data_IF_199681898104
#
_entry.id   IF_199681898104
#
_cell.length_a   1.000
_cell.length_b   1.000
_cell.length_c   1.000
_cell.angle_alpha   90.00
_cell.angle_beta   90.00
_cell.angle_gamma   90.00
#
_symmetry.space_group_name_H-M   'P 1'
#
loop_
_entity.id
_entity.type
_entity.pdbx_description
1 polymer ?
#
# COMPACT_ATOMS: atom_id res chain seq x y z
N UNK A 1 20.59 9.02 26.85
CA UNK A 1 19.47 9.66 25.82
C UNK A 1 20.17 10.42 25.61
N UNK A 2 19.90 10.68 24.08
CA UNK A 2 20.43 12.10 23.25
C UNK A 2 18.96 13.31 23.24
N UNK A 3 19.31 14.07 23.16
CA UNK A 3 18.08 15.45 23.01
C UNK A 3 17.21 15.08 22.06
N UNK A 4 17.38 14.57 20.83
CA UNK A 4 16.61 14.09 19.79
C UNK A 4 15.64 12.22 20.75
N UNK A 5 16.41 11.56 21.10
CA UNK A 5 15.62 10.69 21.73
C UNK A 5 14.32 11.16 22.42
N UNK A 6 14.81 12.33 23.75
CA UNK A 6 14.18 12.83 24.64
C UNK A 6 12.41 13.41 23.78
N UNK A 7 12.93 13.82 22.54
CA UNK A 7 12.13 14.31 22.21
C UNK A 7 11.19 13.48 21.29
N UNK A 8 11.59 12.65 20.65
CA UNK A 8 10.78 11.76 19.87
C UNK A 8 9.76 10.78 20.89
N UNK A 9 10.57 10.75 22.25
CA UNK A 9 10.15 9.53 22.97
C UNK A 9 8.91 10.23 23.69
N UNK A 10 8.93 11.62 23.43
CA UNK A 10 7.59 12.86 24.81
C UNK A 10 6.38 12.19 23.27
N UNK A 11 7.05 12.47 22.17
CA UNK A 11 5.87 12.10 20.57
C UNK A 11 5.21 11.03 21.26
N UNK A 12 5.90 9.91 21.47
CA UNK A 12 4.97 8.49 21.94
C UNK A 12 4.90 8.28 22.91
N UNK A 13 4.86 8.98 23.82
CA UNK A 13 4.07 8.96 25.68
C UNK A 13 2.77 9.93 25.19
N UNK A 14 2.79 10.72 24.12
CA UNK A 14 1.89 11.22 24.27
C UNK A 14 0.67 10.62 23.24
N UNK A 15 1.36 10.04 21.83
CA UNK A 15 0.12 9.42 21.59
C UNK A 15 0.08 8.15 22.35
N UNK A 16 0.55 7.48 22.86
CA UNK A 16 -0.01 6.76 23.78
C UNK A 16 -0.80 6.78 24.32
N UNK A 17 -0.82 8.05 24.94
CA UNK A 17 -1.92 8.99 26.01
C UNK A 17 -3.45 8.96 24.99
N UNK A 18 -2.83 9.59 24.06
CA UNK A 18 -4.39 9.82 23.18
C UNK A 18 -4.96 8.74 22.76
N UNK A 19 -4.53 7.52 22.07
CA UNK A 19 -4.88 6.46 21.38
C UNK A 19 -5.56 5.71 22.50
N UNK A 20 -5.30 5.98 23.84
CA UNK A 20 -6.60 5.92 24.81
C UNK A 20 -8.05 6.32 24.65
N UNK A 21 -7.85 7.76 24.56
CA UNK A 21 -8.98 8.81 24.17
C UNK A 21 -9.82 8.33 22.99
N UNK A 22 -9.09 8.05 22.09
CA UNK A 22 -9.79 8.11 20.45
C UNK A 22 -10.08 6.66 20.39
N UNK A 23 -9.80 5.80 21.25
CA UNK A 23 -10.69 4.50 21.52
C UNK A 23 -12.14 3.97 22.03
N UNK A 24 -12.10 5.40 22.47
CA UNK A 24 -13.46 5.81 23.02
C UNK A 24 -15.05 6.30 22.04
N UNK A 25 -14.29 7.26 21.35
CA UNK A 25 -15.11 7.57 20.10
C UNK A 25 -15.21 7.03 19.30
N UNK A 26 -16.75 7.32 19.28
CA UNK A 26 -17.81 6.78 18.32
C UNK A 26 -17.84 6.72 16.82
N UNK A 27 -18.72 6.51 15.92
CA UNK A 27 -18.27 6.71 14.65
C UNK A 27 -18.65 8.11 14.13
N UNK A 28 -19.81 8.39 14.56
CA UNK A 28 -20.25 10.02 14.71
C UNK A 28 -19.18 11.28 14.76
N UNK A 29 -19.25 10.93 16.29
CA UNK A 29 -17.81 11.92 16.27
C UNK A 29 -16.72 11.48 15.86
N UNK A 30 -16.20 10.45 15.57
CA UNK A 30 -14.76 10.73 14.52
C UNK A 30 -15.44 10.79 13.20
N UNK A 31 -16.07 11.15 12.65
CA UNK A 31 -16.85 11.28 10.82
C UNK A 31 -17.04 12.77 10.98
N UNK A 32 -17.23 13.70 12.64
CA UNK A 32 -17.70 15.06 12.44
C UNK A 32 -16.10 15.68 12.66
N UNK A 33 -14.92 14.78 13.38
CA UNK A 33 -13.13 15.34 13.31
C UNK A 33 -13.02 15.23 11.97
N UNK A 34 -13.09 14.25 11.04
CA UNK A 34 -12.55 13.94 10.07
C UNK A 34 -13.03 15.28 8.84
N UNK A 35 -14.38 15.02 8.75
CA UNK A 35 -14.97 16.57 8.15
C UNK A 35 -14.57 17.89 8.43
N UNK A 36 -14.35 17.96 9.70
CA UNK A 36 -13.62 19.41 10.10
C UNK A 36 -12.25 19.65 9.70
N UNK A 37 -11.85 18.57 9.68
CA UNK A 37 -10.01 18.48 8.97
C UNK A 37 -9.95 18.87 7.66
N UNK A 38 -11.30 17.98 6.89
CA UNK A 38 -11.01 18.30 5.11
C UNK A 38 -11.63 19.81 4.79
N UNK A 39 -12.38 20.50 5.72
CA UNK A 39 -12.74 21.95 5.47
C UNK A 39 -11.93 22.77 6.67
N UNK A 40 -10.78 22.47 7.00
CA UNK A 40 -9.44 22.85 7.95
C UNK A 40 -8.63 22.99 6.53
N UNK A 41 -8.51 22.06 5.79
CA UNK A 41 -7.02 21.66 4.92
C UNK A 41 -7.79 22.81 3.79
N UNK A 42 -8.67 22.74 3.31
CA UNK A 42 -8.88 24.40 2.46
C UNK A 42 -8.93 25.77 2.92
N UNK A 43 -9.65 25.60 4.15
CA UNK A 43 -9.84 27.12 4.63
C UNK A 43 -7.51 27.75 4.73
N UNK A 44 -6.81 26.44 4.99
CA UNK A 44 -5.40 26.81 5.41
C UNK A 44 -4.60 26.69 3.83
N UNK A 45 -5.63 26.35 2.76
CA UNK A 45 -5.01 25.81 1.43
C UNK A 45 -3.50 26.79 1.14
N UNK A 46 -4.03 28.44 1.32
CA UNK A 46 -2.73 29.41 0.79
C UNK A 46 -1.26 29.00 1.80
N UNK A 47 -1.76 28.54 2.95
CA UNK A 47 -0.15 28.52 3.69
C UNK A 47 0.43 27.40 3.80
N UNK A 48 -0.48 26.20 2.89
CA UNK A 48 0.01 25.05 2.54
C UNK A 48 0.89 24.78 1.22
N UNK A 49 0.08 25.69 0.65
CA UNK A 49 1.20 26.14 -0.89
C UNK A 49 1.85 26.85 -0.74
N UNK A 50 2.06 27.93 0.62
CA UNK A 50 3.77 28.31 0.89
C UNK A 50 4.67 27.48 0.94
N UNK A 51 4.38 27.17 2.42
CA UNK A 51 5.43 25.92 2.55
C UNK A 51 5.68 24.91 1.91
N UNK A 52 4.72 24.36 0.54
CA UNK A 52 5.43 23.74 -0.21
C UNK A 52 6.01 24.09 -1.56
N UNK A 53 6.09 25.69 -1.61
CA UNK A 53 7.04 26.43 -2.70
C UNK A 53 8.18 26.65 -2.55
N UNK A 54 8.29 26.24 -1.12
CA UNK A 54 9.26 26.71 0.34
C UNK A 54 10.45 25.13 -0.26
N UNK A 55 9.61 23.65 0.09
CA UNK A 55 9.67 22.63 -0.01
C UNK A 55 10.30 22.06 -1.71
N UNK A 56 9.51 23.05 -2.43
CA UNK A 56 10.24 22.32 -4.01
C UNK A 56 11.27 23.22 -4.45
N UNK A 57 10.94 24.06 -4.04
CA UNK A 57 12.18 25.29 -4.67
C UNK A 57 13.54 24.79 -3.93
N UNK A 58 13.32 24.36 -2.53
CA UNK A 58 14.87 23.56 -2.13
C UNK A 58 15.22 22.16 -3.02
N UNK A 59 14.12 21.42 -3.44
CA UNK A 59 14.16 20.00 -3.73
C UNK A 59 14.82 20.53 -5.31
N UNK A 60 14.31 21.61 -6.13
CA UNK A 60 15.11 22.09 -7.43
C UNK A 60 16.24 22.57 -7.49
N UNK A 61 16.76 23.10 -5.91
CA UNK A 61 17.75 23.36 -5.96
C UNK A 61 19.14 22.04 -5.59
N UNK A 62 18.48 21.38 -4.93
CA UNK A 62 19.05 19.73 -4.14
C UNK A 62 19.01 19.14 -5.56
N UNK A 63 18.78 19.09 -6.95
CA UNK A 63 18.73 18.15 -8.30
C UNK A 63 17.94 16.95 -7.99
N UNK A 64 16.71 17.42 -7.49
CA UNK A 64 15.87 16.03 -7.30
C UNK A 64 14.99 15.99 -8.96
N UNK A 65 14.83 14.80 -9.23
CA UNK A 65 14.49 14.34 -10.77
C UNK A 65 12.72 15.25 -10.65
N UNK A 66 12.54 15.49 -12.16
CA UNK A 66 11.05 16.28 -12.37
C UNK A 66 9.92 15.46 -12.09
N UNK A 67 10.39 13.66 -11.63
CA UNK A 67 9.40 13.17 -11.43
C UNK A 67 9.15 12.96 -9.45
N UNK A 68 10.21 13.19 -8.98
CA UNK A 68 10.41 13.61 -7.64
C UNK A 68 9.97 14.56 -7.32
N UNK A 69 9.79 16.23 -8.06
CA UNK A 69 9.50 17.34 -7.72
C UNK A 69 7.55 17.34 -8.28
N UNK A 70 7.21 16.81 -9.32
CA UNK A 70 5.75 16.47 -9.31
C UNK A 70 5.21 15.76 -8.52
N UNK A 71 6.32 14.56 -8.01
CA UNK A 71 5.44 14.09 -6.55
C UNK A 71 5.12 15.08 -5.20
N UNK A 72 5.98 15.68 -5.18
CA UNK A 72 6.30 17.07 -4.03
C UNK A 72 5.34 18.16 -4.40
N UNK A 73 5.39 18.51 -5.79
CA UNK A 73 4.40 19.59 -5.82
C UNK A 73 3.14 19.91 -5.49
N UNK A 74 2.60 20.54 -4.50
CA UNK A 74 1.05 20.43 -4.18
C UNK A 74 0.24 21.83 -5.52
N UNK A 75 -0.55 21.73 -5.39
CA UNK A 75 -1.66 22.91 -5.88
C UNK A 75 -2.69 22.88 -5.52
N UNK A 76 -4.02 23.90 -5.67
CA UNK A 76 -5.48 24.11 -5.17
C UNK A 76 -6.43 22.72 -5.71
N UNK A 77 -5.93 22.23 -6.38
CA UNK A 77 -6.15 21.03 -6.75
C UNK A 77 -6.42 19.51 -6.14
N UNK A 78 -5.18 19.44 -5.84
CA UNK A 78 -4.31 18.45 -5.56
C UNK A 78 -4.75 18.75 -3.92
N UNK A 79 -4.95 20.02 -3.54
CA UNK A 79 -5.08 20.03 -1.87
C UNK A 79 -6.84 19.43 -1.53
N UNK A 80 -7.91 20.47 -2.81
CA UNK A 80 -9.18 19.59 -2.43
C UNK A 80 -9.40 17.80 -2.96
N UNK A 81 -8.89 17.40 -3.43
CA UNK A 81 -8.74 15.91 -3.61
C UNK A 81 -8.48 15.44 -2.39
N UNK A 82 -7.10 15.92 -1.84
CA UNK A 82 -7.19 15.45 -0.47
C UNK A 82 -8.36 15.61 0.80
N UNK A 83 -9.07 16.87 0.58
CA UNK A 83 -9.77 17.70 1.54
C UNK A 83 -11.10 16.47 1.15
N UNK A 84 -11.69 16.27 -0.23
CA UNK A 84 -12.64 15.25 -1.22
C UNK A 84 -12.48 13.74 -0.30
N UNK A 85 -11.04 13.41 -0.21
CA UNK A 85 -10.62 12.17 -0.10
C UNK A 85 -10.73 11.99 1.78
N UNK A 86 -10.51 12.87 2.47
CA UNK A 86 -11.24 12.66 3.73
C UNK A 86 -12.14 12.42 3.74
N UNK A 87 -13.58 12.78 3.03
CA UNK A 87 -14.83 12.92 3.46
C UNK A 87 -15.12 11.72 2.62
N UNK A 88 -14.16 11.48 2.27
CA UNK A 88 -14.82 9.80 1.52
C UNK A 88 -14.63 8.71 2.54
N UNK A 89 -13.27 9.38 3.38
CA UNK A 89 -12.91 8.60 4.51
C UNK A 89 -14.52 8.55 5.59
N UNK A 90 -14.43 9.63 5.60
CA UNK A 90 -15.49 9.76 6.89
C UNK A 90 -16.97 8.74 6.56
N UNK A 91 -16.98 8.67 5.37
CA UNK A 91 -18.43 8.37 5.01
C UNK A 91 -18.71 6.78 5.00
N UNK A 92 -17.68 6.20 4.77
CA UNK A 92 -16.72 4.94 5.16
C UNK A 92 -17.53 4.09 6.77
N UNK A 93 -17.68 2.89 6.31
CA UNK A 93 -18.39 2.50 7.56
C UNK A 93 -17.37 1.86 8.68
N UNK A 94 -17.47 2.43 9.89
CA UNK A 94 -16.89 2.56 11.04
C UNK A 94 -16.52 0.50 11.27
N UNK A 95 -15.13 -0.05 11.12
CA UNK A 95 -14.93 -1.41 11.38
C UNK A 95 -14.76 -1.39 13.11
N UNK A 96 -14.96 -0.55 13.52
CA UNK A 96 -14.35 -0.66 15.53
C UNK A 96 -15.92 -0.63 15.58
N UNK A 97 -15.80 -2.08 16.75
CA UNK A 97 -16.81 -2.52 17.41
C UNK A 97 -17.94 -3.68 16.81
N UNK A 98 -17.45 -3.73 15.31
CA UNK A 98 -17.80 -5.01 14.48
C UNK A 98 -17.54 -6.39 15.67
N UNK A 99 -18.93 -7.54 15.51
CA UNK A 99 -18.49 -8.33 16.27
C UNK A 99 -18.39 -9.48 14.88
N UNK A 100 -16.89 -9.65 15.05
CA UNK A 100 -16.55 -10.60 14.03
C UNK A 100 -17.03 -12.17 14.03
N UNK A 101 -17.30 -12.59 15.59
CA UNK A 101 -17.99 -14.11 15.71
C UNK A 101 -18.02 -13.61 17.26
N UNK A 102 -19.48 -14.12 17.17
CA UNK A 102 -20.29 -14.38 18.84
C UNK A 102 -20.93 -16.11 18.62
N UNK A 103 -20.11 -16.49 20.09
CA UNK A 103 -20.89 -18.17 20.70
C UNK A 103 -20.83 -18.49 21.83
N UNK A 104 -21.89 -19.26 22.48
CA UNK A 104 -21.60 -19.71 23.74
C UNK A 104 -21.07 -20.98 23.52
N UNK A 105 -21.04 -21.44 25.18
CA UNK A 105 -20.19 -22.42 25.44
C UNK A 105 -21.31 -23.54 26.31
N UNK A 106 -20.98 -24.63 26.39
CA UNK A 106 -21.55 -25.46 26.99
C UNK A 106 -22.03 -25.18 28.62
N UNK A 107 -21.39 -24.53 29.18
CA UNK A 107 -21.30 -23.83 30.95
C UNK A 107 -21.64 -22.60 30.62
N UNK A 108 -22.15 -22.22 29.85
CA UNK A 108 -23.07 -20.81 29.65
C UNK A 108 -22.35 -19.37 29.21
N UNK A 109 -21.28 -19.70 28.71
CA UNK A 109 -20.34 -18.70 29.04
C UNK A 109 -20.55 -18.05 27.28
N UNK A 110 -20.94 -16.93 26.81
CA UNK A 110 -20.91 -15.99 26.12
C UNK A 110 -19.55 -15.34 25.38
N UNK A 111 -18.76 -15.58 24.46
CA UNK A 111 -18.02 -15.16 24.16
C UNK A 111 -17.92 -14.63 22.63
N UNK A 112 -17.45 -12.75 22.91
CA UNK A 112 -17.47 -12.74 21.21
C UNK A 112 -15.86 -11.93 20.96
N UNK A 113 -15.76 -12.11 19.61
CA UNK A 113 -14.78 -11.31 19.21
C UNK A 113 -15.42 -9.97 18.43
N UNK A 114 -14.62 -9.02 19.24
CA UNK A 114 -15.02 -7.49 18.44
C UNK A 114 -13.82 -7.52 17.84
N UNK A 115 -13.78 -6.42 17.07
CA UNK A 115 -12.96 -5.51 16.41
C UNK A 115 -12.60 -4.08 16.90
N UNK A 116 -11.45 -3.62 17.15
CA UNK A 116 -10.81 -2.83 18.40
C UNK A 116 -9.37 -2.48 17.42
N UNK A 117 -9.62 -0.95 17.68
CA UNK A 117 -8.31 -0.23 17.26
C UNK A 117 -6.90 -0.68 17.24
N UNK A 118 -5.61 -0.70 16.78
CA UNK A 118 -4.33 -1.22 17.20
C UNK A 118 -3.57 -0.80 18.30
N UNK A 119 -3.95 0.61 18.30
CA UNK A 119 -3.44 1.61 19.21
C UNK A 119 -2.76 2.68 18.41
N UNK A 120 -1.66 2.90 18.55
CA UNK A 120 -0.29 3.67 17.88
C UNK A 120 0.12 3.20 16.74
N UNK A 121 0.15 3.82 15.77
CA UNK A 121 0.50 3.46 14.44
C UNK A 121 1.73 4.91 13.86
N UNK A 122 2.74 3.85 14.06
CA UNK A 122 3.72 4.90 13.33
C UNK A 122 4.05 4.89 11.59
N UNK A 123 4.23 5.96 11.05
CA UNK A 123 3.79 5.97 9.65
C UNK A 123 5.15 6.72 9.09
N UNK A 124 6.22 5.92 7.93
CA UNK A 124 7.15 6.57 7.70
C UNK A 124 6.86 6.77 6.17
N UNK A 125 7.34 7.88 5.32
CA UNK A 125 7.06 7.85 4.00
C UNK A 125 7.73 8.87 3.53
N UNK A 126 7.82 8.57 2.02
CA UNK A 126 9.15 9.41 0.84
C UNK A 126 8.38 10.47 0.41
N UNK A 127 8.42 11.68 -0.31
CA UNK A 127 7.96 12.71 -1.24
C UNK A 127 6.60 12.45 -1.74
N UNK A 128 5.78 12.54 -0.79
CA UNK A 128 4.17 12.53 -1.13
C UNK A 128 3.46 13.25 0.12
N UNK A 129 3.71 14.48 0.03
CA UNK A 129 2.79 15.41 1.22
C UNK A 129 1.22 14.92 1.55
N UNK A 130 0.87 14.72 0.43
CA UNK A 130 -0.64 14.04 0.64
C UNK A 130 -1.01 12.93 1.53
N UNK A 131 0.22 11.79 1.62
CA UNK A 131 0.45 10.98 2.51
C UNK A 131 0.14 11.29 4.14
N UNK A 132 0.60 12.65 4.49
CA UNK A 132 0.47 13.23 5.47
C UNK A 132 -1.42 12.99 5.87
N UNK A 133 -2.22 13.43 5.28
CA UNK A 133 -3.38 13.59 5.44
C UNK A 133 -4.02 12.28 5.57
N UNK A 134 -4.03 11.19 4.12
CA UNK A 134 -4.43 9.62 3.84
C UNK A 134 -3.93 8.89 5.26
N UNK A 135 -2.89 9.12 5.70
CA UNK A 135 -2.39 8.17 6.42
C UNK A 135 -2.89 8.43 8.18
N UNK A 136 -2.76 10.00 7.88
CA UNK A 136 -3.63 10.10 9.66
C UNK A 136 -5.20 10.25 9.56
N UNK A 137 -6.00 10.11 8.54
CA UNK A 137 -7.46 10.36 8.42
C UNK A 137 -7.81 8.59 8.72
N UNK A 138 -7.38 7.42 7.90
CA UNK A 138 -7.47 6.00 8.23
C UNK A 138 -7.46 5.52 9.23
N UNK A 139 -5.78 6.06 10.15
CA UNK A 139 -5.67 5.97 11.58
C UNK A 139 -6.57 6.27 12.25
N UNK A 140 -7.10 7.68 12.41
CA UNK A 140 -8.19 8.59 12.90
C UNK A 140 -9.84 8.12 12.88
N UNK A 141 -9.77 7.25 11.64
CA UNK A 141 -11.04 6.81 11.70
C UNK A 141 -11.46 5.04 12.27
N UNK A 142 -10.00 4.78 12.25
CA UNK A 142 -10.18 3.27 13.31
C UNK A 142 -9.73 3.82 14.24
N UNK A 143 -9.94 4.72 14.92
CA UNK A 143 -9.46 4.91 16.71
C UNK A 143 -8.18 5.14 16.84
N UNK A 144 -7.34 4.79 16.03
CA UNK A 144 -5.74 4.84 16.12
C UNK A 144 -5.15 6.28 16.55
N UNK A 145 -4.12 6.40 17.16
CA UNK A 145 -3.09 7.83 17.09
C UNK A 145 -2.13 7.37 16.28
N UNK A 146 -1.50 8.72 15.42
CA UNK A 146 -0.94 8.19 14.56
C UNK A 146 0.74 8.95 14.49
N UNK A 147 1.56 8.81 14.60
CA UNK A 147 3.33 9.53 14.39
C UNK A 147 3.70 8.80 13.06
N UNK A 148 3.85 10.32 12.39
CA UNK A 148 4.33 10.13 10.88
C UNK A 148 5.53 10.69 11.36
N UNK A 149 6.36 10.18 9.58
CA UNK A 149 7.84 10.79 10.23
C UNK A 149 7.75 10.68 8.12
N UNK A 150 7.18 12.07 7.56
CA UNK A 150 7.47 12.07 5.45
C UNK A 150 9.37 12.41 5.55
N UNK A 151 9.31 12.37 4.20
CA UNK A 151 10.72 12.83 3.45
C UNK A 151 11.00 14.16 3.86
N UNK A 152 12.74 14.17 4.12
CA UNK A 152 13.08 15.55 4.50
C UNK A 152 12.92 16.71 3.38
N UNK A 153 12.80 15.96 2.54
CA UNK A 153 12.30 16.86 1.15
C UNK A 153 10.63 17.71 0.78
N UNK A 154 9.91 17.20 1.98
CA UNK A 154 8.96 17.46 2.20
C UNK A 154 8.08 18.16 3.21
N UNK A 155 9.32 18.92 4.36
CA UNK A 155 8.89 18.70 5.86
C UNK A 155 8.00 19.69 6.02
N UNK A 156 8.25 21.04 5.00
CA UNK A 156 7.32 22.03 5.17
C UNK A 156 5.99 22.23 5.27
N UNK A 157 5.60 21.23 4.07
CA UNK A 157 4.56 21.04 3.60
C UNK A 157 3.84 19.86 4.34
N UNK A 158 4.20 18.86 5.09
CA UNK A 158 4.07 17.73 5.75
C UNK A 158 3.99 18.57 7.03
N UNK A 159 4.11 19.51 7.61
CA UNK A 159 4.12 20.32 8.95
C UNK A 159 2.74 20.97 8.54
N UNK A 160 2.70 21.91 7.63
CA UNK A 160 1.58 22.53 7.39
C UNK A 160 0.40 22.23 7.16
N UNK A 161 0.62 20.68 6.49
CA UNK A 161 -1.32 19.57 6.82
C UNK A 161 -1.14 19.09 7.86
N UNK A 162 -0.11 18.10 8.60
CA UNK A 162 -0.71 18.29 9.86
C UNK A 162 -1.53 19.28 10.83
N UNK A 163 -0.51 20.55 10.67
CA UNK A 163 -1.43 21.87 11.44
C UNK A 163 -2.88 21.84 11.53
N UNK A 164 -3.11 21.67 10.30
CA UNK A 164 -4.34 21.85 9.37
C UNK A 164 -4.87 20.69 9.74
N UNK A 165 -5.02 19.51 10.21
CA UNK A 165 -5.33 18.45 10.52
C UNK A 165 -5.68 18.78 11.87
N UNK A 166 -4.54 19.05 12.81
CA UNK A 166 -4.73 19.24 14.19
C UNK A 166 -5.53 20.09 14.45
N UNK A 167 -5.46 21.61 13.86
CA UNK A 167 -6.52 22.38 14.41
C UNK A 167 -8.19 22.25 13.88
N UNK A 168 -7.98 21.46 12.94
CA UNK A 168 -9.57 21.47 12.48
C UNK A 168 -10.36 20.20 13.18
N UNK A 169 -9.29 19.24 13.77
CA UNK A 169 -9.45 18.13 14.45
C UNK A 169 -10.07 19.22 15.96
N UNK A 170 -9.36 19.53 16.41
CA UNK A 170 -9.20 19.99 17.74
C UNK A 170 -11.01 20.93 17.91
N UNK A 171 -11.30 21.66 16.96
CA UNK A 171 -12.24 22.09 17.09
C UNK A 171 -13.45 21.07 17.15
N UNK A 172 -13.13 20.28 16.52
CA UNK A 172 -14.46 19.45 16.38
C UNK A 172 -14.48 18.05 17.65
N UNK A 173 -13.40 18.39 18.41
CA UNK A 173 -12.81 17.27 20.10
C UNK A 173 -11.94 15.85 19.48
N UNK A 174 -11.40 16.43 18.98
CA UNK A 174 -10.46 15.47 18.60
C UNK A 174 -9.17 15.34 19.14
N UNK A 175 -8.99 14.42 20.58
CA UNK A 175 -7.81 14.31 21.52
C UNK A 175 -6.47 14.72 20.93
N UNK A 176 -6.17 15.76 22.22
CA UNK A 176 -4.65 16.22 21.88
C UNK A 176 -4.03 14.77 21.31
N UNK A 177 -2.69 15.54 20.80
CA UNK A 177 -1.54 14.48 20.14
C UNK A 177 -2.00 13.16 19.65
N UNK A 178 -3.62 13.10 18.59
CA UNK A 178 -3.72 11.95 18.35
C UNK A 178 -2.88 11.87 16.64
N UNK A 179 -2.89 12.99 16.25
CA UNK A 179 -1.83 13.25 15.01
C UNK A 179 -1.04 13.51 15.21
N UNK A 180 0.46 13.33 15.34
CA UNK A 180 1.78 13.64 14.95
C UNK A 180 2.94 13.54 14.26
N UNK A 181 3.42 15.01 13.82
CA UNK A 181 4.73 14.36 12.54
C UNK A 181 5.86 14.99 13.17
N UNK A 182 6.52 13.96 13.97
CA UNK A 182 8.46 14.50 13.63
C UNK A 182 8.68 15.42 13.15
N UNK A 183 8.98 16.70 13.53
CA UNK A 183 9.94 18.07 13.11
C UNK A 183 11.08 18.00 12.81
N UNK A 184 11.13 17.01 12.22
CA UNK A 184 13.36 16.89 11.99
C UNK A 184 13.25 15.95 10.28
N UNK A 185 14.46 16.59 9.74
CA UNK A 185 15.54 15.94 9.21
C UNK A 185 16.38 15.56 9.17
N UNK A 186 16.61 14.78 10.54
CA UNK A 186 17.64 14.05 10.66
C UNK A 186 16.79 12.37 10.53
N UNK A 187 17.78 11.30 9.95
CA UNK A 187 17.94 10.26 9.73
C UNK A 187 17.90 9.40 10.80
N UNK A 188 18.03 9.68 12.07
CA UNK A 188 18.59 9.01 12.76
C UNK A 188 16.96 9.08 13.90
N UNK A 189 16.33 9.48 13.40
CA UNK A 189 15.01 9.78 13.72
C UNK A 189 14.07 8.60 13.38
N UNK A 190 14.37 8.10 12.44
CA UNK A 190 13.54 7.01 11.47
C UNK A 190 14.35 5.67 12.80
N UNK A 191 15.47 5.21 13.09
CA UNK A 191 16.02 4.35 14.06
C UNK A 191 15.15 4.39 15.35
N UNK A 192 15.66 5.86 15.65
CA UNK A 192 14.63 6.13 17.37
C UNK A 192 13.10 5.89 17.26
N UNK A 193 12.55 5.95 15.71
CA UNK A 193 10.73 5.69 15.98
C UNK A 193 10.73 4.09 16.23
N UNK A 194 11.54 3.61 15.10
CA UNK A 194 11.38 1.91 14.58
C UNK A 194 11.99 1.61 16.38
N UNK A 195 12.66 1.47 16.61
CA UNK A 195 13.00 1.14 18.55
C UNK A 195 11.69 1.61 19.42
N UNK A 196 10.73 2.24 19.22
CA UNK A 196 9.83 2.64 20.18
C UNK A 196 8.81 1.69 20.67
N UNK A 197 8.90 0.46 20.71
CA UNK A 197 7.98 -0.74 20.87
C UNK A 197 6.84 -0.17 22.07
N UNK A 198 7.39 0.14 23.31
CA UNK A 198 6.79 0.66 24.28
C UNK A 198 5.76 1.65 23.96
N UNK A 199 5.89 2.68 22.91
CA UNK A 199 4.87 3.41 22.60
C UNK A 199 4.21 3.11 21.55
N UNK A 200 4.67 2.57 20.46
CA UNK A 200 3.83 2.60 19.58
C UNK A 200 3.67 0.75 18.94
N UNK A 201 2.79 0.40 18.74
CA UNK A 201 2.04 -1.12 18.23
C UNK A 201 2.25 -1.34 16.97
N UNK A 202 2.44 -0.81 15.92
CA UNK A 202 2.94 -1.20 14.58
C UNK A 202 3.33 -0.29 14.19
N UNK A 203 4.34 -0.34 13.00
CA UNK A 203 5.20 0.67 11.44
C UNK A 203 4.70 0.50 10.49
N UNK A 204 4.54 1.56 9.81
CA UNK A 204 3.93 0.99 8.21
C UNK A 204 5.04 2.13 7.39
N UNK A 205 6.02 1.31 6.60
CA UNK A 205 6.88 2.14 5.87
C UNK A 205 6.46 2.00 4.52
N UNK A 206 6.66 3.68 3.87
CA UNK A 206 6.17 4.07 2.57
C UNK A 206 7.22 4.23 2.02
N UNK A 207 7.75 3.95 1.10
CA UNK A 207 9.05 4.29 0.22
C UNK A 207 9.44 3.25 -0.36
N UNK A 208 10.50 3.68 -1.32
CA UNK A 208 11.83 2.55 -1.65
C UNK A 208 12.25 1.63 -0.40
N UNK A 209 12.55 0.88 -1.31
CA UNK A 209 13.38 -0.72 -0.80
C UNK A 209 14.18 -0.54 -0.04
N UNK A 210 15.48 0.46 0.21
CA UNK A 210 16.56 0.65 1.42
C UNK A 210 15.92 1.27 2.10
N UNK A 211 14.15 2.20 2.49
CA UNK A 211 14.06 2.85 3.48
C UNK A 211 13.52 1.78 4.15
N UNK A 212 12.42 0.69 3.55
CA UNK A 212 11.86 -0.23 4.45
C UNK A 212 12.70 -1.47 4.75
N UNK A 213 13.75 -1.27 4.31
CA UNK A 213 15.08 -2.48 4.95
C UNK A 213 15.12 -1.53 6.42
N UNK A 214 16.00 -0.51 6.22
CA UNK A 214 16.26 0.51 7.41
C UNK A 214 15.15 0.22 8.35
N UNK A 215 14.19 0.04 7.75
CA UNK A 215 13.00 0.02 9.22
C UNK A 215 12.82 -1.43 9.47
N UNK A 216 12.78 -1.93 8.56
CA UNK A 216 12.38 -3.70 9.29
C UNK A 216 14.01 -3.71 10.12
N UNK A 217 14.85 -3.62 10.14
CA UNK A 217 16.47 -3.74 10.58
C UNK A 217 16.37 -2.89 11.97
N UNK A 218 15.30 -2.14 11.98
CA UNK A 218 15.43 -0.90 13.46
C UNK A 218 14.32 -1.34 14.11
N UNK A 219 13.45 -2.16 13.36
CA UNK A 219 12.33 -1.84 14.22
C UNK A 219 12.22 -2.89 15.03
N UNK A 220 11.65 -2.48 16.68
CA UNK A 220 11.34 -3.82 17.50
C UNK A 220 9.45 -4.06 17.69
N UNK A 221 9.01 -3.21 16.88
CA UNK A 221 7.18 -4.19 16.58
C UNK A 221 7.37 -5.02 15.47
N UNK A 222 5.94 -5.05 15.37
CA UNK A 222 5.45 -5.46 14.16
C UNK A 222 5.69 -4.56 13.08
N UNK A 223 6.06 -4.98 11.76
CA UNK A 223 6.12 -4.31 10.39
C UNK A 223 5.33 -4.57 9.26
N UNK A 224 4.58 -3.84 9.06
CA UNK A 224 3.48 -4.27 7.68
C UNK A 224 4.14 -3.25 6.54
N UNK A 225 4.45 -3.91 5.63
CA UNK A 225 5.19 -3.69 4.31
C UNK A 225 5.18 -4.50 3.10
N UNK A 226 5.55 -4.21 2.34
CA UNK A 226 6.04 -4.97 0.84
C UNK A 226 7.10 -4.07 0.72
N UNK A 227 8.49 -4.84 -0.10
CA UNK A 227 9.40 -4.73 -1.04
C UNK A 227 9.29 -4.25 -2.06
N UNK A 228 8.95 -5.28 -2.96
CA UNK A 228 8.62 -4.49 -4.49
C UNK A 228 7.54 -5.44 -4.74
N UNK A 229 6.89 -4.71 -6.26
CA UNK A 229 5.97 -5.03 -6.79
C UNK A 229 6.31 -5.89 -8.38
N UNK A 230 6.55 -6.78 -7.88
CA UNK A 230 6.90 -7.68 -8.67
C UNK A 230 5.90 -8.69 -9.63
N UNK A 231 5.24 -8.07 -10.05
CA UNK A 231 3.45 -9.15 -10.82
C UNK A 231 3.73 -9.52 -12.02
N UNK A 232 2.76 -11.08 -12.00
CA UNK A 232 2.84 -11.67 -13.36
C UNK A 232 2.13 -12.22 -13.89
N UNK A 233 1.80 -12.11 -15.70
CA UNK A 233 0.70 -12.00 -15.96
C UNK A 233 1.55 -13.57 -16.63
N UNK A 234 0.05 -14.98 -16.42
CA UNK A 234 -0.15 -16.25 -17.13
C UNK A 234 -1.05 -16.13 -17.92
N UNK A 235 -0.49 -16.72 -19.14
CA UNK A 235 -1.15 -16.65 -20.50
C UNK A 235 -1.03 -18.42 -21.04
N UNK A 236 -2.60 -19.10 -20.51
CA UNK A 236 -2.33 -20.54 -20.51
C UNK A 236 -2.39 -20.97 -21.77
N UNK A 237 -2.49 -22.05 -22.00
CA UNK A 237 -2.35 -22.90 -23.14
C UNK A 237 -4.19 -23.07 -23.41
N UNK A 238 -5.44 -22.61 -22.78
CA UNK A 238 -6.67 -22.59 -22.79
C UNK A 238 -6.78 -21.06 -22.84
N UNK A 239 -5.64 -20.30 -22.87
CA UNK A 239 -6.41 -18.53 -22.84
C UNK A 239 -7.46 -18.32 -24.09
N UNK A 240 -7.88 -17.34 -24.04
CA UNK A 240 -8.33 -16.33 -25.59
C UNK A 240 -7.54 -15.56 -25.51
N UNK A 241 -6.88 -15.33 -26.61
CA UNK A 241 -5.28 -14.58 -27.18
C UNK A 241 -6.17 -12.71 -27.17
N UNK A 242 -7.10 -12.75 -27.80
CA UNK A 242 -7.45 -11.25 -27.20
C UNK A 242 -8.03 -10.41 -26.08
N UNK A 243 -8.46 -11.15 -24.92
CA UNK A 243 -8.54 -11.55 -23.48
C UNK A 243 -7.42 -11.53 -22.90
N UNK A 244 -6.55 -12.38 -23.32
CA UNK A 244 -4.81 -12.39 -22.40
C UNK A 244 -4.05 -10.95 -23.34
N UNK A 245 -4.22 -10.69 -24.01
CA UNK A 245 -3.70 -9.32 -24.84
C UNK A 245 -3.86 -8.23 -24.26
N UNK A 246 -5.73 -7.97 -23.84
CA UNK A 246 -5.75 -6.53 -23.36
C UNK A 246 -5.42 -6.41 -22.01
N UNK A 247 -5.51 -7.86 -21.26
CA UNK A 247 -5.10 -7.98 -19.47
C UNK A 247 -3.92 -7.44 -19.53
N UNK A 248 -2.77 -8.38 -20.37
CA UNK A 248 -1.53 -7.82 -20.36
C UNK A 248 -1.28 -6.51 -20.68
N UNK A 249 -1.72 -5.61 -21.69
CA UNK A 249 -1.55 -4.81 -22.10
C UNK A 249 -1.78 -3.54 -20.73
N UNK A 250 -3.24 -3.86 -20.54
CA UNK A 250 -3.55 -3.23 -18.98
C UNK A 250 -2.68 -2.95 -17.79
N UNK A 251 -2.20 -4.34 -17.52
CA UNK A 251 -1.51 -4.48 -16.34
C UNK A 251 0.05 -3.81 -16.72
N UNK A 252 0.62 -3.85 -18.01
CA UNK A 252 1.91 -3.17 -17.65
C UNK A 252 1.72 -1.76 -18.18
N UNK A 253 0.64 -1.16 -19.33
CA UNK A 253 0.79 -0.19 -19.75
C UNK A 253 -0.07 1.37 -19.38
N UNK A 254 -1.43 0.29 -18.51
CA UNK A 254 -2.16 1.77 -17.66
C UNK A 254 -1.52 2.79 -16.65
N UNK A 255 -0.51 2.11 -16.26
CA UNK A 255 0.59 2.96 -15.61
C UNK A 255 2.07 2.55 -14.74
N UNK A 256 2.58 2.46 -15.50
CA UNK A 256 3.99 1.32 -15.32
C UNK A 256 4.79 1.64 -14.32
N UNK A 257 4.70 2.86 -13.91
CA UNK A 257 5.44 3.04 -12.13
C UNK A 257 4.64 2.52 -10.74
N UNK A 258 4.15 1.89 -10.89
CA UNK A 258 3.06 1.24 -9.95
C UNK A 258 3.52 0.24 -9.01
N UNK A 259 3.27 -0.50 -7.87
CA UNK A 259 4.05 -1.92 -7.27
C UNK A 259 2.79 -2.96 -8.06
N UNK A 260 2.00 -2.50 -8.63
CA UNK A 260 0.30 -3.38 -9.35
C UNK A 260 0.85 -3.41 -10.60
N UNK A 261 1.69 -2.95 -11.39
CA UNK A 261 1.89 -2.75 -12.63
C UNK A 261 2.34 -4.52 -12.96
N UNK A 262 2.05 -5.31 -14.02
CA UNK A 262 2.70 -6.40 -14.38
C UNK A 262 4.70 -6.14 -14.62
N UNK A 263 5.43 -6.77 -14.24
CA UNK A 263 6.60 -6.75 -14.46
C UNK A 263 6.90 -8.23 -15.22
N UNK A 264 6.31 -9.11 -15.31
CA UNK A 264 6.85 -10.57 -16.13
C UNK A 264 5.48 -11.05 -16.72
N UNK A 265 5.80 -11.38 -17.94
CA UNK A 265 4.68 -11.79 -18.71
C UNK A 265 5.11 -13.60 -19.09
N UNK A 266 4.30 -14.51 -18.52
CA UNK A 266 4.51 -16.08 -18.50
C UNK A 266 3.73 -16.27 -19.70
N UNK A 267 4.39 -17.12 -20.45
CA UNK A 267 3.54 -17.74 -21.74
C UNK A 267 3.35 -19.20 -21.91
N UNK A 268 2.62 -20.02 -22.14
CA UNK A 268 2.34 -21.41 -22.54
C UNK A 268 2.80 -21.60 -23.74
N UNK A 269 3.61 -22.36 -23.55
CA UNK A 269 4.49 -22.72 -25.17
C UNK A 269 3.53 -23.18 -26.29
N UNK A 270 2.53 -23.89 -25.80
CA UNK A 270 1.26 -23.98 -27.13
C UNK A 270 1.03 -22.88 -27.39
N UNK A 271 0.71 -21.58 -26.73
CA UNK A 271 0.17 -20.36 -27.21
C UNK A 271 0.94 -19.44 -27.49
N UNK A 272 2.40 -19.46 -27.76
CA UNK A 272 3.19 -18.81 -27.67
C UNK A 272 3.29 -17.77 -29.06
N UNK A 273 3.40 -18.45 -29.96
CA UNK A 273 3.81 -18.19 -31.38
C UNK A 273 2.63 -17.29 -31.73
N UNK A 274 1.36 -18.27 -31.44
CA UNK A 274 -0.28 -16.63 -31.79
C UNK A 274 -0.14 -16.02 -30.98
N UNK A 275 0.07 -16.10 -29.55
CA UNK A 275 -0.58 -15.01 -28.64
C UNK A 275 0.95 -13.96 -28.97
N UNK A 276 2.15 -13.86 -29.08
CA UNK A 276 3.44 -12.96 -29.64
C UNK A 276 2.90 -12.72 -30.76
N UNK A 277 2.36 -13.27 -32.17
CA UNK A 277 2.08 -12.68 -33.28
C UNK A 277 0.92 -11.79 -33.10
N UNK A 278 0.23 -11.75 -32.08
CA UNK A 278 -1.33 -10.72 -31.88
C UNK A 278 -0.21 -9.73 -31.20
N UNK A 279 0.28 -9.85 -29.82
CA UNK A 279 0.67 -9.20 -28.71
C UNK A 279 1.68 -8.48 -29.86
N UNK A 280 2.67 -8.64 -30.05
CA UNK A 280 4.07 -7.83 -30.08
C UNK A 280 3.33 -6.52 -31.40
N UNK A 281 2.78 -6.36 -32.23
CA UNK A 281 2.45 -4.82 -32.50
C UNK A 281 1.68 -3.53 -31.61
N UNK A 282 1.08 -4.33 -30.92
CA UNK A 282 0.52 -4.08 -29.69
C UNK A 282 1.04 -3.52 -28.84
N UNK A 283 1.97 -4.27 -28.01
CA UNK A 283 3.30 -3.42 -26.86
C UNK A 283 4.30 -2.39 -27.80
N UNK A 284 4.18 -3.03 -29.24
CA UNK A 284 5.58 -2.17 -29.91
C UNK A 284 4.92 -0.80 -30.05
N UNK A 285 3.86 -0.56 -31.09
CA UNK A 285 3.34 1.04 -30.75
C UNK A 285 3.26 1.51 -29.33
N UNK A 286 3.23 0.75 -28.12
CA UNK A 286 3.27 1.32 -26.87
C UNK A 286 4.77 1.74 -26.24
N UNK A 287 5.89 1.13 -27.11
CA UNK A 287 7.31 1.62 -27.03
C UNK A 287 7.41 0.56 -25.53
N UNK A 288 6.79 -0.41 -25.53
CA UNK A 288 7.49 -1.52 -24.22
C UNK A 288 8.53 -2.45 -24.66
N UNK A 289 9.59 -1.89 -23.87
CA UNK A 289 10.75 -3.25 -23.95
C UNK A 289 10.25 -4.42 -23.32
N UNK A 290 10.92 -5.65 -24.22
CA UNK A 290 10.00 -7.54 -23.73
C UNK A 290 11.92 -7.26 -23.46
N UNK A 291 12.21 -7.63 -22.57
CA UNK A 291 13.26 -8.80 -21.84
C UNK A 291 12.80 -9.78 -21.83
N UNK A 292 13.56 -10.77 -22.83
CA UNK A 292 13.39 -12.07 -22.96
C UNK A 292 14.04 -12.87 -22.88
N UNK A 293 13.44 -14.36 -22.26
CA UNK A 293 14.38 -15.43 -22.50
C UNK A 293 14.66 -16.28 -23.64
N UNK A 294 15.89 -17.10 -23.66
CA UNK A 294 16.13 -17.39 -24.82
C UNK A 294 15.49 -17.49 -26.25
N UNK A 295 14.20 -18.48 -25.24
CA UNK A 295 12.78 -18.92 -26.59
C UNK A 295 12.25 -18.05 -26.79
N UNK A 296 11.58 -17.00 -25.97
CA UNK A 296 10.82 -16.07 -26.12
C UNK A 296 11.53 -15.21 -27.03
N UNK A 297 12.97 -14.82 -26.61
CA UNK A 297 13.85 -13.90 -27.57
C UNK A 297 13.68 -14.38 -28.91
N UNK A 298 13.62 -15.62 -29.19
CA UNK A 298 13.64 -16.28 -30.73
C UNK A 298 12.62 -15.77 -31.35
N UNK A 299 11.71 -15.57 -30.58
CA UNK A 299 10.07 -16.19 -31.09
C UNK A 299 9.73 -14.74 -31.34
N UNK A 300 10.35 -13.85 -30.50
CA UNK A 300 10.11 -11.96 -30.74
C UNK A 300 10.88 -11.56 -31.45
N UNK A 301 11.99 -11.84 -31.89
CA UNK A 301 13.32 -11.58 -33.01
C UNK A 301 12.46 -11.84 -34.47
N UNK A 302 12.02 -13.10 -34.09
CA UNK A 302 11.01 -13.34 -35.73
C UNK A 302 10.48 -13.37 -36.20
N UNK A 303 9.56 -12.33 -35.41
CA UNK A 303 8.62 -11.35 -35.34
C UNK A 303 9.12 -9.73 -35.61
N UNK A 304 10.50 -9.64 -35.92
CA UNK A 304 10.86 -8.50 -35.62
C UNK A 304 10.22 -7.48 -34.68
N UNK A 305 9.70 -7.57 -33.36
CA UNK A 305 9.40 -7.03 -32.39
C UNK A 305 10.57 -6.05 -32.06
N UNK A 306 10.43 -4.67 -31.60
CA UNK A 306 11.45 -3.64 -31.16
C UNK A 306 10.75 -2.85 -30.11
N UNK A 307 11.25 -2.59 -29.27
CA UNK A 307 12.61 -2.69 -28.64
C UNK A 307 12.34 -3.98 -27.96
N UNK A 308 13.28 -4.83 -28.24
CA UNK A 308 13.23 -5.78 -27.42
C UNK A 308 15.44 -6.44 -27.23
N UNK A 309 15.58 -7.19 -26.31
CA UNK A 309 16.53 -6.93 -25.20
C UNK A 309 16.87 -8.91 -24.72
N UNK A 310 17.47 -9.59 -24.70
CA UNK A 310 18.39 -10.37 -24.01
C UNK A 310 17.78 -10.67 -22.74
N UNK A 311 17.19 -11.46 -21.73
CA UNK A 311 17.00 -11.48 -20.71
C UNK A 311 18.48 -11.92 -19.69
N UNK A 312 18.76 -11.62 -18.87
CA UNK A 312 20.37 -11.35 -17.72
C UNK A 312 19.74 -12.69 -16.53
N UNK A 313 20.58 -12.21 -15.60
CA UNK A 313 20.48 -13.32 -14.46
C UNK A 313 19.72 -12.84 -13.50
N UNK A 314 19.80 -10.95 -13.05
CA UNK A 314 18.72 -9.92 -12.76
C UNK A 314 16.96 -10.25 -13.33
N UNK A 315 16.92 -10.42 -14.45
CA UNK A 315 15.82 -9.98 -14.95
C UNK A 315 14.19 -10.03 -14.09
N UNK A 316 14.06 -11.53 -14.18
CA UNK A 316 13.14 -11.77 -13.27
C UNK A 316 12.85 -11.27 -11.89
N UNK A 317 13.73 -10.66 -10.95
CA UNK A 317 13.88 -10.32 -9.65
C UNK A 317 13.66 -8.99 -10.02
N UNK A 318 13.49 -8.24 -10.67
CA UNK A 318 13.42 -6.80 -11.25
C UNK A 318 12.11 -5.88 -11.20
N UNK A 319 11.85 -5.15 -10.47
CA UNK A 319 10.98 -4.18 -10.44
C UNK A 319 11.44 -3.14 -11.28
N UNK A 320 10.69 -3.06 -12.47
CA UNK A 320 11.15 -2.20 -13.99
C UNK A 320 10.89 -0.75 -13.05
N UNK A 321 9.52 -0.42 -12.85
CA UNK A 321 8.95 0.49 -12.91
C UNK A 321 7.97 1.17 -14.03
N UNK A 322 8.94 1.16 -15.29
CA UNK A 322 8.62 1.38 -16.66
C UNK A 322 8.16 0.89 -17.19
N UNK A 323 7.92 1.23 -18.95
CA UNK A 323 7.11 0.51 -19.89
C UNK A 323 8.54 -0.88 -20.54
N UNK A 324 9.02 -1.67 -19.55
CA UNK A 324 9.94 -2.42 -19.92
C UNK A 324 8.87 -3.95 -18.77
N UNK A 325 8.96 -5.09 -20.15
CA UNK A 325 8.54 -6.46 -19.66
C UNK A 325 9.17 -7.43 -19.43
N UNK A 326 9.46 -8.61 -18.61
CA UNK A 326 9.88 -9.21 -18.77
C UNK A 326 9.23 -10.45 -19.54
N UNK A 327 9.92 -11.73 -20.29
CA UNK A 327 8.84 -12.51 -20.76
C UNK A 327 9.66 -14.10 -20.79
N UNK A 328 8.75 -14.87 -20.36
CA UNK A 328 9.62 -16.46 -20.67
C UNK A 328 7.95 -17.03 -20.87
N UNK A 329 8.71 -18.05 -21.86
CA UNK A 329 7.81 -19.23 -22.42
C UNK A 329 7.92 -20.39 -20.87
N UNK A 330 6.82 -21.08 -20.98
CA UNK A 330 7.16 -22.10 -20.01
C UNK A 330 5.98 -23.31 -20.45
N UNK A 331 5.96 -24.51 -20.00
CA UNK A 331 5.69 -25.30 -20.61
C UNK A 331 4.14 -25.99 -20.02
N UNK A 332 4.39 -25.81 -18.97
CA UNK A 332 3.18 -25.97 -17.81
C UNK A 332 2.61 -25.08 -16.51
N UNK A 333 1.47 -25.40 -16.21
CA UNK A 333 0.82 -24.32 -15.20
C UNK A 333 1.65 -24.69 -13.92
N UNK A 334 2.67 -25.76 -14.12
CA UNK A 334 3.59 -25.81 -12.66
C UNK A 334 5.07 -25.35 -12.70
N UNK A 335 5.20 -25.26 -14.10
CA UNK A 335 6.25 -24.00 -14.49
C UNK A 335 6.48 -22.72 -14.28
N UNK A 336 5.28 -22.32 -14.45
CA UNK A 336 4.54 -20.75 -14.25
C UNK A 336 4.55 -20.38 -12.51
N UNK A 337 3.62 -21.55 -12.08
CA UNK A 337 3.70 -21.17 -10.63
C UNK A 337 5.25 -21.93 -9.91
N UNK A 338 6.17 -22.56 -10.52
CA UNK A 338 7.76 -22.53 -9.48
C UNK A 338 7.94 -21.29 -10.64
N UNK A 339 8.14 -20.75 -11.17
CA UNK A 339 8.63 -19.02 -11.46
C UNK A 339 7.82 -18.10 -10.67
N UNK A 340 6.58 -17.98 -10.74
CA UNK A 340 6.07 -16.79 -10.06
C UNK A 340 6.54 -17.22 -8.35
N UNK A 341 6.65 -18.50 -7.54
CA UNK A 341 7.17 -18.43 -5.77
C UNK A 341 8.48 -18.30 -6.12
N UNK A 342 9.32 -18.37 -7.72
CA UNK A 342 10.91 -18.38 -7.57
C UNK A 342 11.27 -17.08 -7.27
N UNK A 343 10.94 -15.72 -8.44
CA UNK A 343 10.76 -14.89 -8.55
C UNK A 343 10.01 -13.28 -8.18
N UNK A 344 8.54 -14.00 -8.04
CA UNK A 344 8.01 -13.04 -7.51
C UNK A 344 7.91 -12.24 -6.42
N UNK A 345 6.78 -11.20 -5.86
CA UNK A 345 7.20 -10.64 -5.04
C UNK A 345 6.06 -11.03 -3.85
N UNK A 346 5.12 -11.94 -4.13
CA UNK A 346 3.83 -12.39 -3.58
C UNK A 346 2.91 -11.29 -3.52
N UNK A 347 2.92 -10.41 -4.64
CA UNK A 347 2.57 -9.05 -4.54
C UNK A 347 0.75 -9.39 -5.46
N UNK A 348 1.21 -9.24 -6.07
CA UNK A 348 -0.55 -9.73 -7.29
C UNK A 348 -0.42 -10.20 -8.73
N UNK A 349 -0.56 -11.66 -8.91
CA UNK A 349 -0.21 -12.30 -9.75
C UNK A 349 -1.80 -13.19 -10.74
N UNK A 350 -1.85 -13.10 -11.84
CA UNK A 350 -3.05 -13.63 -12.53
C UNK A 350 -2.66 -14.38 -13.50
N UNK A 351 -3.65 -15.73 -13.90
CA UNK A 351 -3.50 -16.39 -14.97
C UNK A 351 -5.13 -15.53 -15.88
N UNK A 352 -4.50 -15.67 -17.54
CA UNK A 352 -5.65 -15.90 -17.68
C UNK A 352 -5.71 -17.59 -19.31
N UNK A 353 -6.88 -17.71 -18.81
CA UNK A 353 -7.38 -19.19 -19.42
C UNK A 353 -9.25 -19.40 -19.37
N UNK A 354 -9.61 -19.86 -19.90
CA UNK A 354 -10.98 -20.22 -20.36
C UNK A 354 -10.93 -21.73 -19.64
N UNK A 355 -10.48 -22.48 -19.00
CA UNK A 355 -9.66 -23.91 -18.24
C UNK A 355 -10.31 -23.62 -16.63
N UNK A 356 -11.49 -23.90 -16.20
CA UNK A 356 -11.93 -23.51 -14.91
C UNK A 356 -11.16 -24.30 -14.02
N UNK A 357 -10.62 -25.66 -14.35
CA UNK A 357 -9.63 -25.99 -13.56
C UNK A 357 -8.23 -25.83 -13.11
N UNK A 358 -7.98 -25.35 -14.53
CA UNK A 358 -6.58 -24.88 -14.74
C UNK A 358 -6.72 -23.41 -13.85
N UNK A 359 -7.77 -22.67 -14.19
CA UNK A 359 -7.95 -21.36 -13.23
C UNK A 359 -7.61 -21.89 -11.84
N UNK A 360 -8.71 -22.83 -11.20
CA UNK A 360 -8.33 -23.05 -9.92
C UNK A 360 -7.50 -23.58 -9.36
N UNK A 361 -6.56 -24.28 -9.85
CA UNK A 361 -5.10 -25.08 -9.75
C UNK A 361 -4.44 -23.66 -9.65
N UNK A 362 -3.95 -22.73 -10.62
CA UNK A 362 -3.41 -21.71 -10.39
C UNK A 362 -3.61 -20.68 -9.03
N UNK A 363 -5.21 -20.26 -8.42
CA UNK A 363 -5.82 -19.81 -7.52
C UNK A 363 -5.24 -20.26 -6.44
N UNK A 364 -5.33 -21.61 -6.39
CA UNK A 364 -4.74 -22.22 -5.23
C UNK A 364 -3.24 -22.52 -4.93
N UNK A 365 -2.86 -22.76 -6.22
CA UNK A 365 -0.77 -22.76 -6.17
C UNK A 365 0.02 -21.28 -5.89
N UNK A 366 -0.88 -20.23 -6.31
CA UNK A 366 0.04 -19.32 -6.68
C UNK A 366 -0.07 -18.45 -4.99
N UNK A 367 1.21 -18.25 -4.31
CA UNK A 367 1.11 -17.51 -2.55
C UNK A 367 1.04 -16.39 -2.38
N UNK A 368 0.31 -15.57 -3.28
CA UNK A 368 0.30 -14.28 -3.69
C UNK A 368 -0.62 -13.60 -2.81
N UNK A 369 -0.55 -12.07 -2.14
CA UNK A 369 -1.29 -11.06 -1.81
C UNK A 369 -2.68 -11.29 -2.60
N UNK A 370 -2.88 -11.28 -3.84
CA UNK A 370 -3.95 -10.84 -4.28
C UNK A 370 -3.74 -11.83 -5.60
N UNK A 371 -4.30 -12.96 -6.05
CA UNK A 371 -4.31 -14.08 -6.99
C UNK A 371 -5.87 -13.84 -7.90
N UNK A 372 -5.77 -13.54 -9.60
CA UNK A 372 -6.75 -13.25 -10.04
C UNK A 372 -6.50 -14.29 -11.40
N UNK A 373 -8.37 -14.29 -11.82
CA UNK A 373 -8.29 -15.12 -12.58
C UNK A 373 -9.05 -14.33 -13.68
N UNK A 374 -8.59 -13.85 -15.16
CA UNK A 374 -8.77 -13.47 -16.52
C UNK A 374 -9.57 -11.97 -16.02
N UNK A 375 -8.38 -11.46 -15.03
CA UNK A 375 -8.44 -9.80 -14.84
C UNK A 375 -6.97 -9.35 -14.36
N UNK A 376 -6.38 -8.06 -14.85
CA UNK A 376 -5.38 -7.14 -14.60
C UNK A 376 -4.96 -7.21 -12.93
N UNK A 377 -3.82 -7.13 -12.86
CA UNK A 377 -3.20 -7.35 -11.36
C UNK A 377 -3.47 -5.22 -11.29
N UNK A 378 -3.50 -4.72 -11.73
CA UNK A 378 -3.92 -3.31 -11.66
C UNK A 378 -5.40 -2.86 -11.06
N UNK A 379 -5.92 -3.96 -10.48
CA UNK A 379 -7.02 -3.71 -9.84
C UNK A 379 -6.62 -4.34 -8.36
N UNK A 380 -5.35 -4.34 -8.24
CA UNK A 380 -4.93 -4.49 -6.69
C UNK A 380 -4.81 -3.00 -6.21
N UNK A 381 -5.78 -2.13 -5.70
CA UNK A 381 -5.83 -0.98 -5.43
C UNK A 381 -7.25 -1.18 -4.65
N UNK A 382 -7.03 0.00 -3.47
CA UNK A 382 -8.30 0.21 -2.13
C UNK A 382 -9.98 0.66 -2.83
N UNK A 383 -9.20 1.48 -3.80
CA UNK A 383 -10.55 1.76 -3.93
C UNK A 383 -11.10 0.95 -5.59
N UNK A 384 -10.41 0.30 -5.73
CA UNK A 384 -10.93 -1.01 -6.84
C UNK A 384 -11.54 -2.04 -6.10
N UNK A 385 -10.77 -2.37 -5.17
CA UNK A 385 -11.73 -3.41 -4.18
C UNK A 385 -12.89 -2.64 -3.29
N UNK A 386 -13.02 -1.86 -3.36
CA UNK A 386 -14.50 -1.09 -2.55
C UNK A 386 -14.04 -0.58 -1.31
N UNK A 387 -12.65 -0.64 -0.69
CA UNK A 387 -12.49 -0.44 1.06
C UNK A 387 -12.48 1.02 0.60
N UNK A 388 -12.68 1.85 -0.62
CA UNK A 388 -13.08 3.45 -0.44
C UNK A 388 -11.71 4.22 -0.35
N UNK A 389 -10.60 3.99 0.48
CA UNK A 389 -9.23 3.99 0.43
C UNK A 389 -8.33 3.12 1.11
N UNK A 390 -6.86 3.39 0.78
CA UNK A 390 -6.11 2.39 1.09
C UNK A 390 -4.81 3.25 1.88
N UNK A 391 -4.14 2.16 3.16
CA UNK A 391 -2.72 2.82 3.18
C UNK A 391 -1.60 2.44 2.65
N UNK A 392 -1.96 1.44 1.93
CA UNK A 392 -1.10 1.26 1.12
C UNK A 392 -1.22 -0.94 1.03
N UNK A 393 -0.38 -1.49 0.22
CA UNK A 393 -0.55 -2.62 0.19
C UNK A 393 0.57 -3.38 1.19
N UNK A 394 -0.19 -4.97 1.71
CA UNK A 394 1.13 -5.84 2.10
C UNK A 394 1.07 -6.98 1.94
N UNK A 395 2.23 -7.80 1.88
CA UNK A 395 2.20 -8.80 0.70
C UNK A 395 3.23 -9.80 2.37
N UNK A 396 2.83 -9.43 3.82
CA UNK A 396 2.98 -9.83 4.45
C UNK A 396 1.90 -11.58 4.93
N UNK A 397 2.15 -12.44 5.61
CA UNK A 397 1.14 -13.36 5.57
C UNK A 397 0.82 -12.89 7.28
N UNK A 398 1.24 -12.42 8.31
CA UNK A 398 0.58 -11.87 9.58
C UNK A 398 -0.20 -10.92 9.30
N UNK A 399 -1.23 -10.75 10.11
CA UNK A 399 -1.66 -9.51 10.12
C UNK A 399 -2.37 -9.09 8.70
N UNK A 400 -2.59 -8.23 8.09
CA UNK A 400 -3.07 -7.77 7.20
C UNK A 400 -1.65 -8.34 5.90
N UNK A 401 -2.61 -8.39 4.81
CA UNK A 401 -2.14 -9.05 3.40
C UNK A 401 -3.29 -8.77 2.14
N UNK A 402 -2.51 -7.52 1.42
CA UNK A 402 -3.20 -7.29 0.31
C UNK A 402 -3.27 -5.72 0.46
N UNK A 403 -4.30 -5.05 -0.47
CA UNK A 403 -4.34 -3.73 0.42
C UNK A 403 -5.14 -3.59 1.45
N UNK A 404 -4.86 -2.48 2.11
CA UNK A 404 -4.68 -2.33 3.35
C UNK A 404 -5.58 -0.83 3.59
N UNK A 405 -7.16 -1.38 3.90
CA UNK A 405 -8.13 -0.25 4.22
C UNK A 405 -8.24 0.03 5.35
N UNK A 406 -9.45 0.56 6.18
CA UNK A 406 -9.97 0.28 7.46
C UNK A 406 -9.88 -0.81 8.28
N UNK A 407 -10.24 -1.65 7.66
CA UNK A 407 -10.57 -3.13 8.52
C UNK A 407 -8.71 -3.66 9.03
N UNK A 408 -7.49 -3.86 8.17
CA UNK A 408 -6.40 -3.71 8.28
C UNK A 408 -5.98 -2.60 9.39
N UNK A 409 -6.32 -1.55 9.58
CA UNK A 409 -5.69 -0.87 10.85
C UNK A 409 -6.54 -1.12 11.99
N UNK A 410 -7.14 -2.43 12.07
CA UNK A 410 -8.01 -2.81 13.42
C UNK A 410 -7.34 -4.05 13.63
N UNK A 411 -7.40 -4.68 14.98
CA UNK A 411 -7.19 -5.75 15.22
C UNK A 411 -8.41 -6.18 16.36
N UNK A 412 -8.57 -7.10 17.18
CA UNK A 412 -9.50 -7.73 17.73
C UNK A 412 -9.15 -8.30 19.41
N UNK A 413 -10.28 -7.98 20.52
CA UNK A 413 -10.44 -8.46 21.82
C UNK A 413 -11.24 -9.47 21.60
N UNK A 414 -11.75 -10.02 22.89
CA UNK A 414 -12.70 -11.11 23.32
C UNK A 414 -13.35 -10.70 24.23
N UNK A 415 -14.54 -10.46 23.96
CA UNK A 415 -15.45 -9.88 25.46
C UNK A 415 -16.19 -11.71 25.53
N UNK A 416 -15.81 -11.33 27.59
CA UNK A 416 -16.35 -13.11 27.73
C UNK A 416 -17.29 -12.35 28.64
N UNK A 417 -19.24 -12.79 28.53
CA UNK A 417 -20.02 -12.47 29.41
C UNK A 417 -20.16 -14.14 30.40
N UNK A 418 -20.04 -13.78 31.43
CA UNK A 418 -20.66 -15.17 32.69
C UNK A 418 -21.34 -14.91 33.63
N UNK A 419 -22.15 -15.59 34.18
CA UNK A 419 -22.63 -15.78 35.25
C UNK A 419 -22.37 -15.90 36.93
N UNK A 420 -21.16 -16.23 36.28
CA UNK A 420 -20.14 -16.93 37.58
C UNK A 420 -19.47 -17.95 37.48
N UNK A 421 -19.22 -18.56 36.52
CA UNK A 421 -19.01 -19.88 35.47
C UNK A 421 -17.18 -20.31 36.04
N UNK A 422 -16.99 -21.18 36.72
CA UNK A 422 -15.50 -21.25 37.51
C UNK A 422 -15.38 -22.34 36.51
N UNK A 423 -13.72 -22.74 36.34
CA UNK A 423 -12.73 -24.02 35.91
C UNK A 423 -12.76 -24.75 36.89
N UNK A 424 -13.40 -25.76 36.42
CA UNK A 424 -13.06 -26.68 37.32
C UNK A 424 -11.61 -27.64 36.71
#
# INVERSE_FOLDING_TARGET
>A
MTQLEEEIYAIGRRAKAASRALAQLGAKEKNAILLAMADELIVRSADILAANAEDVSSAEKNGLTKASIDRLRLSDTRIADMADGIRQVAALDDPVGEIIRDWTRPNGIRIQKVRTPIGVIGIIYESRPNVTADAAVLCLKTGNAVILRGGSEALASNLAIAKALQSGGFHAGLPDHSVQLIPTKDRDAVKIMAAMDQFMDVIIPRGGHSLIEAVVNAARMPVIKHYDGICHIYVDSAADPAMALSIALNAKCQRPGVCNAAETLLVHRAIAEEFFRLAAPEFSARQVEFVAEPEAFKTLAALEYKPLREAGDSTFRTEWLDLILSVRIVDSLADAIAHIETFGSHHSDAIVTENPETARAFLAGVDSATVYWNASTRFTDGGEFGFGAEIGISTDKLHARGPMGLEELTTYKYLIQGTGQIRQ
#
